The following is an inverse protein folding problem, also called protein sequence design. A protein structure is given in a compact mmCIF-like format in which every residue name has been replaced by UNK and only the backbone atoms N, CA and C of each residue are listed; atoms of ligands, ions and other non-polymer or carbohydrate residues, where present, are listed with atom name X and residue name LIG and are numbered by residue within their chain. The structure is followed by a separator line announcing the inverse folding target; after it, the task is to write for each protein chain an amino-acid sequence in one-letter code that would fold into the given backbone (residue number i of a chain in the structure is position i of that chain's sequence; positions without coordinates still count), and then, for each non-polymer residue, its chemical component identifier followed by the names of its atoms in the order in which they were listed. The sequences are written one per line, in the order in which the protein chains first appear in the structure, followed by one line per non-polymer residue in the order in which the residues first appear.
data_IF_474698560234
#
_entry.id   IF_474698560234
#
_cell.length_a   1.000
_cell.length_b   1.000
_cell.length_c   1.000
_cell.angle_alpha   90.00
_cell.angle_beta   90.00
_cell.angle_gamma   90.00
#
_symmetry.space_group_name_H-M   'P 1'
#
loop_
_entity.id
_entity.type
_entity.pdbx_description
1 polymer ?
#
# COMPACT_ATOMS: atom_id res chain seq x y z
N UNK A 1 -20.81 5.90 38.13
CA UNK A 1 -19.54 6.16 37.51
C UNK A 1 -18.80 4.57 37.91
N UNK A 2 -18.28 4.08 36.90
CA UNK A 2 -17.47 2.83 37.02
C UNK A 2 -16.22 3.26 37.73
N UNK A 3 -16.00 2.11 38.95
CA UNK A 3 -14.92 2.12 39.67
C UNK A 3 -13.59 1.81 38.54
N UNK A 4 -12.34 2.44 38.58
CA UNK A 4 -11.30 2.13 37.69
C UNK A 4 -10.41 1.53 38.60
N UNK A 5 -10.30 0.00 38.22
CA UNK A 5 -9.39 -0.94 38.83
C UNK A 5 -8.46 -1.34 38.07
N UNK A 6 -7.21 -2.05 38.63
CA UNK A 6 -5.90 -2.03 38.28
C UNK A 6 -6.49 -2.58 36.87
N UNK A 7 -7.02 -3.66 37.12
CA UNK A 7 -7.59 -4.75 36.17
C UNK A 7 -8.22 -4.05 34.97
N UNK A 8 -9.28 -3.16 35.07
CA UNK A 8 -10.22 -2.61 34.19
C UNK A 8 -9.00 -1.27 33.62
N UNK A 9 -8.50 -1.22 34.17
CA UNK A 9 -6.77 0.24 33.66
C UNK A 9 -6.16 -0.78 32.46
N UNK A 10 -5.77 -2.24 33.14
CA UNK A 10 -5.18 -2.41 31.91
C UNK A 10 -5.70 -3.24 30.69
N UNK A 11 -6.90 -3.52 31.06
CA UNK A 11 -7.96 -3.79 29.47
C UNK A 11 -8.50 -2.49 28.58
N UNK A 12 -8.50 -1.31 29.24
CA UNK A 12 -9.08 0.08 28.77
C UNK A 12 -8.03 0.67 27.66
N UNK A 13 -6.49 0.61 28.78
CA UNK A 13 -5.67 1.55 28.18
C UNK A 13 -5.07 1.00 27.24
N UNK A 14 -4.91 0.44 25.77
CA UNK A 14 -3.71 -0.17 24.81
C UNK A 14 -2.60 0.88 25.78
N UNK A 15 -1.75 -0.10 26.30
CA UNK A 15 -0.47 0.67 26.62
C UNK A 15 0.38 1.01 24.89
N UNK A 16 0.46 2.55 24.99
CA UNK A 16 1.34 3.16 24.07
C UNK A 16 2.80 2.95 23.88
N UNK A 17 3.37 1.89 24.73
CA UNK A 17 4.84 1.50 24.52
C UNK A 17 4.27 0.30 23.65
N UNK A 18 3.36 -0.67 24.09
CA UNK A 18 3.44 -2.09 23.73
C UNK A 18 2.93 -1.55 21.95
N UNK A 19 1.65 -0.40 22.04
CA UNK A 19 1.43 -0.30 20.53
C UNK A 19 2.71 0.11 19.76
N UNK A 20 3.87 1.11 19.97
CA UNK A 20 4.64 1.44 19.50
C UNK A 20 5.38 0.02 19.25
N UNK A 21 5.60 -0.28 19.88
CA UNK A 21 6.80 -1.82 19.66
C UNK A 21 6.18 -2.80 18.66
N UNK A 22 4.89 -3.31 18.87
CA UNK A 22 3.98 -3.81 18.12
C UNK A 22 4.35 -3.58 16.79
N UNK A 23 3.49 -2.29 16.62
CA UNK A 23 3.97 -1.39 15.28
C UNK A 23 5.13 -1.08 14.50
N UNK A 24 6.66 -0.99 15.65
CA UNK A 24 7.50 -1.28 14.58
C UNK A 24 8.32 -2.51 14.19
N UNK A 25 7.50 -3.35 15.06
CA UNK A 25 8.30 -4.89 14.21
C UNK A 25 7.21 -5.24 13.19
N UNK A 26 6.48 -5.04 13.50
CA UNK A 26 5.14 -5.00 12.37
C UNK A 26 5.72 -3.90 10.72
N UNK A 27 6.18 -3.42 11.06
CA UNK A 27 6.61 -2.23 9.98
C UNK A 27 7.80 -2.85 9.41
N UNK A 28 8.64 -3.41 9.94
CA UNK A 28 9.90 -4.07 9.52
C UNK A 28 9.30 -5.68 9.24
N UNK A 29 8.39 -6.15 9.41
CA UNK A 29 7.98 -7.86 8.94
C UNK A 29 7.46 -7.23 7.42
N UNK A 30 6.39 -6.08 7.46
CA UNK A 30 6.06 -5.69 5.60
C UNK A 30 7.03 -5.25 5.11
N UNK A 31 8.24 -4.72 5.30
CA UNK A 31 9.15 -4.13 4.79
C UNK A 31 10.11 -5.59 4.15
N UNK A 32 9.63 -6.41 4.88
CA UNK A 32 10.63 -7.63 4.25
C UNK A 32 9.94 -8.77 3.78
N UNK A 33 8.84 -8.25 3.47
CA UNK A 33 7.37 -9.16 2.58
C UNK A 33 7.77 -8.59 1.58
N UNK A 34 7.85 -7.46 1.43
CA UNK A 34 7.95 -6.65 -0.36
C UNK A 34 9.28 -7.22 -0.16
N UNK A 35 10.22 -7.27 0.13
CA UNK A 35 11.67 -7.49 -0.18
C UNK A 35 11.89 -8.86 -1.02
N UNK A 36 11.32 -9.62 -0.17
CA UNK A 36 10.57 -11.01 -0.70
C UNK A 36 10.00 -11.48 -1.56
N UNK A 37 8.78 -10.30 -2.00
CA UNK A 37 8.23 -10.50 -3.12
C UNK A 37 8.79 -9.96 -4.33
N UNK A 38 9.34 -9.02 -4.10
CA UNK A 38 10.45 -8.16 -5.35
C UNK A 38 11.60 -9.31 -5.51
N UNK A 39 12.20 -10.30 -4.69
CA UNK A 39 13.19 -10.89 -4.92
C UNK A 39 12.62 -12.55 -5.29
N UNK A 40 11.47 -12.66 -5.56
CA UNK A 40 10.94 -13.94 -5.77
C UNK A 40 10.10 -13.61 -7.15
N UNK A 41 10.30 -12.32 -7.85
CA UNK A 41 10.00 -11.98 -8.99
C UNK A 41 11.32 -11.81 -9.91
N UNK A 42 12.23 -12.04 -9.85
CA UNK A 42 13.52 -11.81 -10.33
C UNK A 42 13.93 -10.15 -10.45
N UNK A 43 13.34 -9.86 -9.84
CA UNK A 43 13.61 -8.06 -9.54
C UNK A 43 14.85 -7.74 -9.51
N UNK A 44 15.45 -6.97 -10.51
CA UNK A 44 16.81 -6.03 -10.47
C UNK A 44 17.36 -6.09 -8.97
N UNK A 45 18.67 -6.35 -9.09
CA UNK A 45 18.96 -5.80 -7.66
C UNK A 45 18.79 -4.71 -6.93
N UNK A 46 18.84 -3.56 -8.32
CA UNK A 46 19.04 -1.85 -8.17
C UNK A 46 17.34 -1.71 -7.47
N UNK A 47 16.14 -2.38 -7.96
CA UNK A 47 14.97 -2.23 -7.21
C UNK A 47 14.60 -2.27 -5.85
N UNK A 48 15.45 -3.58 -5.36
CA UNK A 48 15.35 -3.46 -4.03
C UNK A 48 16.34 -2.51 -2.94
N UNK A 49 17.79 -2.52 -3.56
CA UNK A 49 18.18 -1.51 -2.88
C UNK A 49 17.80 0.41 -3.12
N UNK A 50 16.97 0.78 -4.29
CA UNK A 50 16.10 1.81 -4.33
C UNK A 50 15.24 1.76 -2.92
N UNK A 51 14.30 0.48 -2.56
CA UNK A 51 13.19 1.11 -1.89
C UNK A 51 13.58 0.94 -0.82
N UNK A 52 14.97 -0.24 0.06
CA UNK A 52 15.49 -0.25 1.03
C UNK A 52 15.88 1.62 1.69
N UNK A 53 16.70 1.77 0.32
CA UNK A 53 17.28 3.36 1.11
C UNK A 53 16.39 4.26 1.22
N UNK A 54 15.45 4.59 0.39
CA UNK A 54 13.98 5.44 0.59
C UNK A 54 13.59 4.93 1.80
N UNK A 55 13.18 4.09 2.21
CA UNK A 55 13.02 3.49 4.02
C UNK A 55 13.60 3.92 4.75
N UNK A 56 15.19 3.98 4.21
CA UNK A 56 16.34 4.42 5.47
C UNK A 56 15.82 5.51 6.86
N UNK A 57 15.39 6.50 6.03
CA UNK A 57 15.76 7.90 6.72
C UNK A 57 14.31 8.64 7.13
N UNK A 58 12.77 7.71 7.00
CA UNK A 58 11.73 7.66 6.58
C UNK A 58 11.22 7.66 8.94
N UNK A 59 10.35 8.39 9.10
CA UNK A 59 9.88 7.98 10.35
C UNK A 59 9.30 6.67 10.51
N UNK A 60 8.76 6.02 11.94
CA UNK A 60 7.90 4.84 11.74
C UNK A 60 6.16 5.49 10.87
N UNK A 61 5.79 6.31 10.99
CA UNK A 61 4.56 6.36 10.67
C UNK A 61 5.02 6.78 8.94
N UNK A 62 5.70 7.62 8.45
CA UNK A 62 6.26 7.37 7.25
C UNK A 62 6.41 6.26 6.08
N UNK A 63 6.79 5.48 6.96
CA UNK A 63 7.62 3.82 6.43
C UNK A 63 6.41 2.77 6.23
N UNK A 64 5.21 3.10 7.59
CA UNK A 64 3.83 2.45 6.93
C UNK A 64 3.40 3.02 6.25
N UNK A 65 3.08 4.23 6.21
CA UNK A 65 2.40 4.96 4.88
C UNK A 65 2.87 4.43 3.26
N UNK A 66 4.00 4.46 3.22
CA UNK A 66 5.17 4.37 1.92
C UNK A 66 5.02 2.77 1.70
N UNK A 67 5.06 1.70 2.89
CA UNK A 67 4.48 0.26 2.60
C UNK A 67 2.87 -0.08 2.09
N UNK A 68 2.10 0.69 2.93
CA UNK A 68 0.42 0.60 2.65
C UNK A 68 0.66 1.03 0.63
N UNK A 69 1.13 2.05 0.39
CA UNK A 69 1.25 2.42 -1.06
C UNK A 69 1.84 1.81 -1.99
N UNK A 70 2.65 0.62 -1.23
CA UNK A 70 3.34 -0.23 -2.14
C UNK A 70 2.16 -1.00 -2.30
N UNK A 71 1.54 -1.90 -1.25
CA UNK A 71 1.03 -3.05 -1.17
C UNK A 71 -0.07 -2.39 -1.74
N UNK A 72 -1.11 -1.74 -2.15
CA UNK A 72 -2.06 -1.23 -2.82
C UNK A 72 -1.91 -1.35 -4.40
N UNK A 73 -0.57 -0.92 -4.97
CA UNK A 73 -0.13 -0.99 -6.04
C UNK A 73 0.37 -2.47 -6.43
N UNK A 74 0.93 -3.02 -5.49
CA UNK A 74 1.45 -4.27 -5.79
C UNK A 74 0.45 -5.30 -4.87
N UNK A 75 -0.58 -5.86 -4.70
CA UNK A 75 -1.38 -6.32 -3.84
C UNK A 75 -0.93 -7.75 -3.58
N UNK A 76 -0.41 -8.56 -5.02
CA UNK A 76 -0.04 -10.15 -4.50
C UNK A 76 1.84 -10.05 -3.82
N UNK A 77 2.28 -8.74 -3.06
CA UNK A 77 2.89 -8.96 -1.78
C UNK A 77 2.51 -9.91 -0.81
N UNK A 78 1.07 -9.67 -0.44
CA UNK A 78 0.41 -10.17 0.75
C UNK A 78 0.11 -11.92 0.43
N UNK A 79 0.27 -12.36 -0.90
CA UNK A 79 -0.13 -13.48 -1.18
C UNK A 79 1.31 -14.59 -0.21
N UNK A 80 0.26 -15.44 0.71
CA UNK A 80 1.03 -16.03 1.40
C UNK A 80 1.27 -15.97 2.84
N UNK A 81 0.88 -14.69 3.28
CA UNK A 81 1.38 -14.03 4.61
C UNK A 81 -0.08 -14.28 5.33
N UNK A 82 0.77 -15.10 6.27
CA UNK A 82 -0.99 -14.62 7.63
C UNK A 82 -0.39 -13.92 8.75
N UNK A 83 -1.24 -12.56 8.76
CA UNK A 83 -1.29 -11.46 9.48
C UNK A 83 -1.43 -11.96 11.25
N UNK A 84 -1.80 -12.90 11.41
CA UNK A 84 -1.50 -13.90 12.69
C UNK A 84 -0.57 -14.01 12.93
N UNK A 85 0.74 -14.95 12.13
CA UNK A 85 2.03 -15.24 12.66
C UNK A 85 2.77 -13.83 12.66
N UNK A 86 2.51 -12.87 11.80
CA UNK A 86 3.43 -11.56 12.14
C UNK A 86 2.94 -11.34 13.22
N UNK A 87 1.51 -10.41 13.94
CA UNK A 87 1.49 -10.29 15.21
C UNK A 87 1.80 -11.13 16.28
N UNK A 88 1.74 -12.84 16.49
CA UNK A 88 2.69 -13.07 16.99
C UNK A 88 4.14 -13.05 17.40
N UNK A 89 4.53 -13.11 16.54
CA UNK A 89 6.11 -12.90 16.21
C UNK A 89 6.33 -11.17 16.74
N UNK A 90 5.33 -10.21 16.60
CA UNK A 90 5.47 -9.13 17.05
C UNK A 90 5.57 -8.88 18.88
N UNK A 91 4.47 -10.03 19.39
CA UNK A 91 3.98 -9.92 20.31
C UNK A 91 5.14 -10.77 21.22
N UNK A 92 5.62 -11.49 20.71
CA UNK A 92 6.96 -12.56 21.22
C UNK A 92 7.73 -11.20 21.28
N UNK A 93 8.11 -10.59 20.15
CA UNK A 93 9.03 -9.53 20.51
C UNK A 93 9.08 -8.54 21.51
N UNK A 94 8.02 -7.89 21.90
CA UNK A 94 7.64 -7.16 22.76
C UNK A 94 7.82 -8.09 24.48
N UNK A 95 7.08 -8.98 24.40
CA UNK A 95 7.35 -9.87 25.29
C UNK A 95 8.60 -10.18 26.28
N UNK A 96 8.83 -9.92 27.43
CA UNK A 96 9.99 -10.15 28.40
C UNK A 96 10.14 -11.45 28.70
N UNK A 97 8.90 -12.34 29.18
CA UNK A 97 8.78 -13.71 29.77
C UNK A 97 7.42 -14.34 28.51
N UNK A 98 7.66 -15.35 28.78
CA UNK A 98 6.73 -16.39 28.04
C UNK A 98 5.52 -16.49 28.59
N UNK A 99 5.23 -16.49 30.11
CA UNK A 99 4.18 -16.19 30.81
C UNK A 99 3.39 -14.89 30.60
N UNK A 100 4.03 -13.91 29.86
CA UNK A 100 3.26 -12.35 29.69
C UNK A 100 2.74 -13.31 28.47
N UNK A 101 3.51 -13.36 27.55
CA UNK A 101 3.49 -13.73 26.23
C UNK A 101 2.10 -14.86 25.85
N UNK A 102 2.42 -14.99 26.63
CA UNK A 102 1.00 -16.43 26.19
C UNK A 102 -0.38 -15.52 26.79
N UNK A 103 -0.42 -14.96 28.36
CA UNK A 103 -1.21 -13.87 28.64
C UNK A 103 -1.99 -13.35 27.34
N UNK A 104 -1.01 -12.63 26.63
CA UNK A 104 -1.45 -11.66 25.39
C UNK A 104 -1.96 -12.43 24.48
N UNK A 105 -1.63 -13.55 24.02
CA UNK A 105 -1.72 -14.19 22.78
C UNK A 105 -3.08 -15.11 22.96
N UNK A 106 -3.32 -15.55 24.49
CA UNK A 106 -5.01 -15.84 25.07
C UNK A 106 -5.50 -14.79 25.12
N UNK A 107 -5.76 -13.44 25.13
CA UNK A 107 -6.34 -12.36 25.11
C UNK A 107 -7.07 -12.37 23.41
N UNK A 108 -8.56 -12.85 23.58
CA UNK A 108 -9.27 -12.92 22.12
C UNK A 108 -9.36 -10.93 21.71
N UNK A 109 -9.67 -10.43 22.27
CA UNK A 109 -10.06 -9.02 22.56
C UNK A 109 -8.93 -7.98 21.73
N UNK A 110 -7.52 -8.97 22.75
CA UNK A 110 -6.14 -7.66 22.63
C UNK A 110 -5.45 -8.27 20.80
N UNK A 111 -5.73 -9.55 20.82
CA UNK A 111 -5.60 -9.79 19.66
C UNK A 111 -6.19 -9.34 18.13
N UNK A 112 -7.70 -9.32 18.68
CA UNK A 112 -8.76 -8.76 17.52
C UNK A 112 -8.13 -7.62 17.18
N UNK A 113 -8.38 -6.52 18.32
CA UNK A 113 -7.70 -5.28 18.44
C UNK A 113 -6.17 -5.00 17.45
N UNK A 114 -5.45 -5.92 17.66
CA UNK A 114 -3.74 -5.50 17.01
C UNK A 114 -4.13 -6.37 15.43
N UNK A 115 -5.17 -7.20 15.59
CA UNK A 115 -4.76 -7.66 14.28
C UNK A 115 -5.76 -6.70 13.18
N UNK A 116 -7.04 -6.00 13.88
CA UNK A 116 -7.64 -5.10 12.96
C UNK A 116 -6.57 -3.69 13.01
N UNK A 117 -5.75 -3.33 14.00
CA UNK A 117 -4.87 -1.93 13.61
C UNK A 117 -4.00 -2.65 12.57
N UNK A 118 -2.97 -3.59 12.38
CA UNK A 118 -2.47 -4.12 11.09
C UNK A 118 -2.97 -3.79 9.75
N UNK A 119 -4.09 -4.55 9.73
CA UNK A 119 -5.23 -5.16 8.72
C UNK A 119 -4.98 -3.09 8.14
N UNK A 120 -5.38 -2.36 9.09
CA UNK A 120 -6.03 -0.74 8.64
C UNK A 120 -5.08 0.06 8.15
N UNK A 121 -3.54 -0.61 9.15
CA UNK A 121 -2.49 0.38 8.61
C UNK A 121 -1.93 0.18 7.03
N UNK A 122 -1.92 -1.15 7.04
CA UNK A 122 -1.29 -1.62 5.75
C UNK A 122 -2.37 -2.10 4.24
N UNK A 123 -3.50 -2.39 4.79
CA UNK A 123 -4.49 -2.87 3.40
C UNK A 123 -5.29 -1.70 3.23
N UNK A 124 -4.87 -0.66 2.76
CA UNK A 124 -5.49 0.69 2.06
C UNK A 124 -5.87 0.46 0.61
N UNK A 125 -6.55 -0.22 0.04
CA UNK A 125 -6.96 -0.38 -1.59
C UNK A 125 -7.75 0.93 -1.78
N UNK A 126 -7.13 1.18 -3.03
CA UNK A 126 -7.86 2.34 -3.51
C UNK A 126 -9.05 0.99 -4.58
N UNK A 127 -9.78 2.09 -4.82
CA UNK A 127 -11.06 1.53 -5.62
C UNK A 127 -11.32 2.35 -6.78
N UNK A 128 -11.75 1.54 -8.01
CA UNK A 128 -12.71 2.38 -9.65
C UNK A 128 -13.94 2.40 -8.94
N UNK A 129 -14.65 3.16 -8.86
CA UNK A 129 -15.77 4.16 -9.16
C UNK A 129 -16.19 4.25 -10.50
N UNK A 130 -17.55 4.31 -10.44
CA UNK A 130 -18.65 4.41 -11.72
C UNK A 130 -19.35 5.62 -11.63
N UNK A 131 -19.64 6.75 -12.20
CA UNK A 131 -20.62 7.57 -12.10
C UNK A 131 -21.27 8.23 -14.01
N UNK A 132 -22.54 8.43 -13.55
CA UNK A 132 -23.04 8.81 -14.90
C UNK A 132 -22.47 7.99 -16.10
N UNK A 133 -21.46 6.64 -16.34
CA UNK A 133 -20.70 5.90 -17.16
C UNK A 133 -19.49 5.95 -17.51
N UNK A 134 -19.10 6.85 -16.63
CA UNK A 134 -17.85 7.09 -16.70
C UNK A 134 -17.18 6.57 -15.07
N UNK A 135 -15.61 6.50 -15.50
CA UNK A 135 -14.68 5.72 -14.26
C UNK A 135 -13.97 7.05 -13.47
N UNK A 136 -13.88 6.67 -12.06
CA UNK A 136 -12.83 7.70 -11.50
C UNK A 136 -12.24 6.57 -10.68
N UNK A 137 -11.16 7.22 -9.50
CA UNK A 137 -10.52 6.16 -8.27
C UNK A 137 -10.92 6.86 -7.21
N UNK A 138 -10.87 6.61 -6.06
CA UNK A 138 -10.83 6.71 -4.94
C UNK A 138 -9.69 5.82 -4.00
N UNK A 139 -9.34 6.58 -3.22
CA UNK A 139 -8.05 5.90 -2.08
C UNK A 139 -9.22 5.12 -0.94
N UNK A 140 -9.11 4.26 0.32
CA UNK A 140 -8.90 4.01 0.93
C UNK A 140 -9.90 4.31 2.08
N UNK A 141 -9.89 5.68 1.93
CA UNK A 141 -10.72 6.81 3.08
C UNK A 141 -12.01 7.01 1.80
N UNK A 142 -12.33 6.88 0.64
CA UNK A 142 -13.26 7.39 -0.45
C UNK A 142 -12.99 8.80 -1.05
N UNK A 143 -11.43 9.18 -0.82
CA UNK A 143 -10.81 10.67 -0.77
C UNK A 143 -11.05 9.94 -2.64
N UNK A 144 -11.27 11.48 -3.84
CA UNK A 144 -11.32 11.45 -5.36
C UNK A 144 -9.62 11.50 -4.95
N UNK A 145 -8.95 9.99 -5.87
CA UNK A 145 -7.67 10.50 -6.68
C UNK A 145 -7.70 10.64 -7.94
N UNK A 146 -9.00 10.47 -8.68
CA UNK A 146 -9.36 9.85 -10.00
C UNK A 146 -10.81 10.81 -10.13
N UNK A 147 -11.14 12.32 -10.80
CA UNK A 147 -13.03 12.32 -10.91
C UNK A 147 -13.56 11.15 -11.86
N UNK A 148 -14.65 10.79 -12.16
CA UNK A 148 -15.41 10.28 -12.92
C UNK A 148 -15.56 10.77 -14.28
N UNK A 149 -14.69 11.02 -15.23
CA UNK A 149 -14.30 12.03 -16.30
C UNK A 149 -14.12 10.87 -17.58
N UNK A 150 -13.37 9.76 -17.63
CA UNK A 150 -12.76 8.79 -18.32
C UNK A 150 -14.00 7.78 -18.84
N UNK A 151 -13.69 7.02 -19.99
CA UNK A 151 -14.64 5.85 -20.45
C UNK A 151 -13.71 4.91 -20.31
N UNK A 152 -12.53 4.94 -19.89
CA UNK A 152 -12.02 3.84 -19.11
C UNK A 152 -10.82 4.33 -18.49
N UNK A 153 -10.15 3.60 -17.37
CA UNK A 153 -9.35 3.51 -16.97
C UNK A 153 -8.37 2.21 -16.27
N UNK A 154 -7.30 2.02 -17.20
CA UNK A 154 -6.28 0.94 -16.56
C UNK A 154 -5.56 1.84 -15.24
N UNK A 155 -5.62 0.73 -14.12
CA UNK A 155 -5.17 0.76 -12.70
C UNK A 155 -4.07 0.55 -13.12
N UNK A 156 -2.32 1.43 -12.63
CA UNK A 156 -1.56 1.18 -12.91
C UNK A 156 -1.21 0.30 -12.23
N UNK A 157 -0.49 -0.81 -12.58
CA UNK A 157 0.49 -2.25 -12.08
C UNK A 157 1.78 -1.68 -12.61
N UNK A 158 2.70 -1.40 -12.00
CA UNK A 158 3.98 -1.73 -12.05
C UNK A 158 5.11 -1.63 -10.99
N UNK A 159 5.90 -2.22 -10.94
CA UNK A 159 7.42 -1.96 -10.34
C UNK A 159 7.51 -0.47 -10.20
N UNK A 160 7.39 0.12 -8.97
CA UNK A 160 8.17 1.31 -8.96
C UNK A 160 8.87 1.32 -7.35
N UNK A 161 10.03 1.08 -8.12
CA UNK A 161 11.21 1.03 -6.90
C UNK A 161 11.51 2.35 -5.90
N UNK A 162 10.79 3.45 -6.63
CA UNK A 162 10.90 4.95 -5.91
C UNK A 162 9.55 5.36 -5.46
N UNK A 163 8.40 4.72 -5.68
CA UNK A 163 7.58 4.59 -4.42
C UNK A 163 6.80 6.16 -4.71
N UNK A 164 6.97 6.35 -6.31
CA UNK A 164 6.33 7.62 -6.90
C UNK A 164 4.78 7.48 -7.35
N UNK A 165 3.79 8.14 -7.49
CA UNK A 165 2.72 8.46 -7.76
C UNK A 165 2.88 8.10 -9.59
N UNK A 166 2.47 6.74 -9.56
CA UNK A 166 2.35 6.56 -10.81
C UNK A 166 1.59 6.76 -12.09
N UNK A 167 1.97 7.67 -13.28
CA UNK A 167 0.51 7.71 -14.08
C UNK A 167 -0.56 6.63 -14.20
N UNK A 168 -1.72 7.08 -14.68
CA UNK A 168 -3.06 6.26 -14.94
C UNK A 168 -3.26 6.17 -16.37
N UNK A 169 -3.31 5.23 -16.90
CA UNK A 169 -4.10 5.25 -18.18
C UNK A 169 -5.12 5.63 -18.46
N UNK A 170 -5.59 6.33 -19.46
CA UNK A 170 -6.92 6.46 -19.14
C UNK A 170 -7.53 7.05 -20.75
N UNK A 171 -8.58 6.64 -21.09
CA UNK A 171 -9.52 6.92 -22.19
C UNK A 171 -10.51 8.12 -21.91
N UNK A 172 -10.44 8.54 -23.46
CA UNK A 172 -11.24 9.90 -23.13
C UNK A 172 -11.43 9.87 -24.69
N UNK A 173 -12.92 10.05 -24.77
CA UNK A 173 -13.22 9.93 -25.96
C UNK A 173 -13.02 9.47 -27.05
N UNK A 174 -12.20 8.21 -26.93
CA UNK A 174 -11.54 6.95 -27.65
C UNK A 174 -10.36 7.31 -28.00
N UNK A 175 -9.58 8.41 -27.41
CA UNK A 175 -8.32 8.42 -27.07
C UNK A 175 -7.86 8.10 -25.98
N UNK A 176 -6.47 7.59 -25.46
CA UNK A 176 -5.74 7.71 -24.63
C UNK A 176 -5.11 8.59 -24.15
N UNK A 177 -4.55 8.62 -22.45
CA UNK A 177 -3.88 10.01 -22.25
C UNK A 177 -3.13 9.01 -20.53
N UNK A 178 -2.80 9.99 -20.74
CA UNK A 178 -1.92 9.94 -19.01
C UNK A 178 -2.28 10.60 -18.05
N UNK A 179 -2.61 10.06 -16.78
CA UNK A 179 -3.18 11.78 -15.68
C UNK A 179 -2.42 10.81 -14.09
N UNK A 180 -2.23 11.87 -13.45
CA UNK A 180 -1.44 11.53 -11.97
C UNK A 180 -2.62 11.68 -11.14
N UNK A 181 -3.16 10.39 -10.54
CA UNK A 181 -4.22 9.97 -9.32
C UNK A 181 -3.70 11.15 -7.84
N UNK A 182 -4.22 12.22 -8.44
CA UNK A 182 -3.24 13.19 -7.09
C UNK A 182 -4.79 13.95 -6.84
N UNK A 183 -5.67 13.67 -7.19
CA UNK A 183 -7.16 14.08 -6.54
C UNK A 183 -7.30 15.66 -8.09
N UNK A 184 -6.45 16.02 -8.78
CA UNK A 184 -6.57 17.08 -9.45
C UNK A 184 -6.37 16.53 -10.64
N UNK A 185 -6.81 15.39 -11.47
CA UNK A 185 -6.64 15.26 -12.97
C UNK A 185 -5.66 15.92 -13.59
N UNK A 186 -4.41 15.82 -12.83
CA UNK A 186 -3.41 16.53 -14.01
C UNK A 186 -2.76 15.52 -15.01
N UNK A 187 -2.76 16.22 -16.14
CA UNK A 187 -2.92 15.37 -17.08
C UNK A 187 -1.02 15.46 -17.47
N UNK A 188 -0.47 14.14 -17.98
CA UNK A 188 1.03 14.06 -17.94
C UNK A 188 1.02 14.44 -19.61
N UNK A 189 0.19 12.99 -20.19
CA UNK A 189 -0.10 13.13 -21.71
C UNK A 189 -1.17 13.03 -22.23
N UNK A 190 -1.19 14.05 -23.23
CA UNK A 190 -2.92 14.43 -23.88
C UNK A 190 -3.32 13.34 -24.44
N UNK A 191 -4.66 13.70 -24.38
CA UNK A 191 -5.61 12.31 -24.95
C UNK A 191 -5.72 12.03 -26.41
N UNK A 192 -4.48 11.94 -26.92
CA UNK A 192 -3.85 11.65 -28.64
C UNK A 192 -4.01 10.74 -28.59
N UNK A 193 -3.49 9.64 -28.09
CA UNK A 193 -3.28 7.98 -28.37
C UNK A 193 -4.08 7.81 -28.67
N UNK A 194 -3.87 6.32 -29.97
CA UNK A 194 -5.01 5.18 -30.43
C UNK A 194 -4.59 4.26 -29.38
N UNK A 195 -3.84 3.98 -28.22
CA UNK A 195 -3.29 2.94 -27.90
C UNK A 195 -2.13 3.86 -26.48
N UNK A 196 -1.95 3.04 -25.19
CA UNK A 196 -0.63 2.85 -24.45
C UNK A 196 -0.62 1.86 -23.55
N UNK A 197 0.85 1.36 -23.61
CA UNK A 197 0.99 0.33 -23.21
C UNK A 197 2.47 0.45 -21.93
N UNK A 198 2.32 -0.22 -21.00
CA UNK A 198 3.79 -0.57 -20.02
C UNK A 198 4.76 -1.14 -20.70
N UNK A 199 5.89 -0.23 -20.09
CA UNK A 199 7.46 -1.13 -20.74
C UNK A 199 8.15 -1.59 -19.66
N UNK A 200 8.69 -2.23 -19.56
CA UNK A 200 9.83 -3.38 -18.18
C UNK A 200 10.84 -2.21 -18.06
N UNK A 201 11.26 -1.27 -18.55
CA UNK A 201 12.54 -0.57 -19.04
C UNK A 201 11.74 0.87 -19.20
N UNK A 202 12.51 1.93 -18.02
CA UNK A 202 12.53 3.83 -18.65
C UNK A 202 12.20 3.83 -20.14
N UNK A 203 12.49 4.78 -20.63
CA UNK A 203 10.79 5.87 -20.61
C UNK A 203 9.32 3.60 -20.28
N UNK A 204 8.35 4.30 -19.39
CA UNK A 204 7.48 2.94 -19.03
C UNK A 204 6.55 3.14 -19.75
N UNK A 205 6.28 4.22 -20.61
CA UNK A 205 5.23 4.18 -21.45
C UNK A 205 5.86 4.18 -23.51
N UNK A 206 4.99 3.00 -23.64
CA UNK A 206 5.05 3.26 -24.98
C UNK A 206 3.20 3.94 -25.76
N UNK A 207 3.09 4.32 -26.32
CA UNK A 207 2.66 5.15 -27.06
C UNK A 207 2.19 5.00 -28.57
N UNK A 208 1.27 4.87 -29.39
CA UNK A 208 0.73 4.72 -30.69
C UNK A 208 -0.07 5.59 -30.63
N UNK A 209 0.13 6.53 -32.13
CA UNK A 209 -0.92 7.42 -33.22
C UNK A 209 -0.72 6.75 -34.49
N UNK A 210 -1.59 6.40 -34.93
CA UNK A 210 -1.31 5.96 -36.23
C UNK A 210 -0.53 4.69 -36.04
N UNK A 211 0.58 4.60 -37.37
CA UNK A 211 1.89 3.87 -37.28
C UNK A 211 2.71 4.53 -36.51
N UNK A 212 2.37 5.52 -35.85
CA UNK A 212 4.08 6.02 -35.03
C UNK A 212 4.25 5.69 -33.60
N UNK A 213 4.90 5.65 -33.36
CA UNK A 213 5.30 4.85 -32.16
C UNK A 213 6.05 5.68 -31.17
N UNK A 214 5.49 6.60 -29.82
CA UNK A 214 6.36 7.11 -28.95
C UNK A 214 6.58 6.78 -27.58
N UNK A 215 7.62 7.04 -26.94
CA UNK A 215 8.01 6.80 -25.72
C UNK A 215 7.96 7.49 -24.59
N UNK A 216 6.96 7.39 -23.85
CA UNK A 216 6.60 8.17 -22.69
C UNK A 216 7.12 7.81 -21.20
#
# INVERSE_FOLDING_TARGET
MLMITQENFDKKFADPIEEMQIDKFVCKEMARQIHRYIKGMSGSKSIMERFEERLKDLSLLEKERAIALYIDLNRKVLDGLDFKIVLARAIANYCDTFSYMLKLVNDKERMAYYLSRIKDKYIRYHKIYEENGKFGMKDHEGKILVHAFYDFLRTPYVYVDDLQLFPVIAEKDGKMGLIIPDGKDTIVADFIYDNISLRDEPPYFEATIGSKVELL
#
